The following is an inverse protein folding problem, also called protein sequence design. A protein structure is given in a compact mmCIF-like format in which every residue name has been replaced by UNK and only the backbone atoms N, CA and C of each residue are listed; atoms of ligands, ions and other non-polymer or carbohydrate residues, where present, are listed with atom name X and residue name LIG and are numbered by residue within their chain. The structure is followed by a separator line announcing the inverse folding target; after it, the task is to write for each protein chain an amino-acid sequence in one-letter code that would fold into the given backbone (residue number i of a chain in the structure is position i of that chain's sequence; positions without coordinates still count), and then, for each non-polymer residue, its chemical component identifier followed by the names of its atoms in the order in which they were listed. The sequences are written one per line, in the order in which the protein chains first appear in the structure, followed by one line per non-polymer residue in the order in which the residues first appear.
data_IF_985827719360
#
_entry.id   IF_985827719360
#
_cell.length_a   1.000
_cell.length_b   1.000
_cell.length_c   1.000
_cell.angle_alpha   90.00
_cell.angle_beta   90.00
_cell.angle_gamma   90.00
#
_symmetry.space_group_name_H-M   'P 1'
#
loop_
_entity.id
_entity.type
_entity.pdbx_description
1 polymer ?
#
# COMPACT_ATOMS: atom_id res chain seq x y z
N UNK A 1 -35.08 -3.19 -14.20
CA UNK A 1 -34.89 -3.00 -13.62
C UNK A 1 -33.67 -2.99 -13.50
N UNK A 2 -32.47 -2.18 -14.92
CA UNK A 2 -31.18 -2.66 -15.41
C UNK A 2 -30.15 -2.42 -14.39
N UNK A 3 -29.61 -3.40 -13.72
CA UNK A 3 -28.57 -3.48 -13.06
C UNK A 3 -27.22 -3.01 -13.79
N UNK A 4 -27.12 -1.93 -13.22
CA UNK A 4 -25.75 -0.92 -13.98
C UNK A 4 -24.52 -1.34 -13.87
N UNK A 5 -23.99 -2.58 -14.15
CA UNK A 5 -22.66 -3.35 -13.94
C UNK A 5 -22.41 -4.73 -14.33
N UNK A 6 -23.23 -5.03 -15.48
CA UNK A 6 -23.13 -5.79 -16.51
C UNK A 6 -22.62 -5.38 -17.88
N UNK A 7 -21.60 -4.98 -17.86
CA UNK A 7 -21.14 -4.92 -18.98
C UNK A 7 -21.27 -6.38 -20.19
N UNK A 8 -21.78 -7.19 -19.58
CA UNK A 8 -21.95 -8.43 -20.76
C UNK A 8 -23.28 -8.36 -21.58
N UNK A 9 -23.06 -8.10 -22.26
CA UNK A 9 -23.78 -8.38 -23.96
C UNK A 9 -24.15 -7.13 -25.00
N UNK A 10 -23.26 -5.72 -24.72
CA UNK A 10 -23.68 -4.96 -25.24
C UNK A 10 -22.56 -5.11 -26.54
N UNK A 11 -22.87 -5.73 -27.65
CA UNK A 11 -22.10 -5.50 -29.14
C UNK A 11 -22.00 -4.06 -29.31
N UNK A 12 -21.09 -3.27 -30.04
CA UNK A 12 -21.04 -2.44 -30.50
C UNK A 12 -20.59 -2.38 -32.02
N UNK A 13 -20.89 -3.13 -33.47
CA UNK A 13 -20.13 -3.06 -34.40
C UNK A 13 -20.15 -2.43 -35.58
N UNK A 14 -19.70 -2.11 -36.16
CA UNK A 14 -19.65 -1.21 -37.59
C UNK A 14 -19.69 0.33 -36.52
N UNK A 15 -20.62 1.46 -37.44
CA UNK A 15 -20.51 2.26 -37.09
C UNK A 15 -21.07 2.86 -35.70
N UNK A 16 -21.69 2.28 -34.72
CA UNK A 16 -22.21 2.16 -33.40
C UNK A 16 -21.20 2.43 -32.86
N UNK A 17 -19.94 2.08 -32.77
CA UNK A 17 -18.53 2.94 -31.55
C UNK A 17 -18.02 2.74 -33.02
N UNK A 18 -16.80 3.86 -33.09
CA UNK A 18 -15.68 4.25 -33.81
C UNK A 18 -14.33 4.68 -32.77
N UNK A 19 -14.95 5.31 -31.71
CA UNK A 19 -13.89 5.43 -30.68
C UNK A 19 -14.45 5.31 -28.95
N UNK A 20 -13.77 4.22 -28.52
CA UNK A 20 -13.77 3.39 -27.60
C UNK A 20 -12.86 4.18 -26.41
N UNK A 21 -13.23 5.22 -25.27
CA UNK A 21 -12.56 5.39 -24.24
C UNK A 21 -12.45 4.45 -22.95
N UNK A 22 -11.53 3.79 -22.70
CA UNK A 22 -10.92 3.21 -21.30
C UNK A 22 -10.25 3.76 -20.39
N UNK A 23 -11.15 3.91 -19.43
CA UNK A 23 -10.31 4.92 -18.16
C UNK A 23 -10.52 4.09 -17.20
N UNK A 24 -8.67 3.91 -16.85
CA UNK A 24 -8.64 3.17 -15.53
C UNK A 24 -8.74 1.74 -15.38
N UNK A 25 -8.06 0.83 -14.83
CA UNK A 25 -8.27 -0.85 -14.95
C UNK A 25 -8.78 -1.17 -13.60
N UNK A 26 -10.10 -1.69 -13.59
CA UNK A 26 -10.81 -2.85 -12.40
C UNK A 26 -10.10 -3.65 -12.06
N UNK A 27 -9.14 -3.65 -11.13
CA UNK A 27 -8.48 -4.80 -10.61
C UNK A 27 -9.60 -5.75 -10.11
N UNK A 28 -10.16 -5.53 -8.72
CA UNK A 28 -11.06 -6.30 -7.99
C UNK A 28 -12.57 -5.54 -8.16
N UNK A 29 -13.40 -6.66 -8.46
CA UNK A 29 -14.76 -6.41 -8.34
C UNK A 29 -15.41 -6.71 -7.28
N UNK A 30 -14.74 -7.31 -5.87
CA UNK A 30 -15.61 -7.20 -4.91
C UNK A 30 -14.31 -7.51 -3.77
N UNK A 31 -14.91 -7.34 -2.53
CA UNK A 31 -13.98 -7.00 -0.88
C UNK A 31 -13.38 -8.11 -1.09
N UNK A 32 -13.13 -9.58 -1.20
CA UNK A 32 -12.15 -10.44 -1.50
C UNK A 32 -11.52 -10.10 -2.12
N UNK A 33 -11.56 -10.12 -3.47
CA UNK A 33 -10.73 -9.63 -4.32
C UNK A 33 -9.35 -8.89 -4.69
N UNK A 34 -10.21 -7.52 -3.83
CA UNK A 34 -9.68 -7.01 -3.48
C UNK A 34 -8.14 -6.83 -1.95
N UNK A 35 -9.12 -7.83 -1.29
CA UNK A 35 -8.19 -8.43 0.25
C UNK A 35 -7.14 -9.25 -0.60
N UNK A 36 -7.37 -9.81 -1.84
CA UNK A 36 -6.25 -10.80 -2.29
C UNK A 36 -5.34 -9.94 -2.78
N UNK A 37 -5.64 -9.22 -3.39
CA UNK A 37 -4.35 -8.39 -4.46
C UNK A 37 -3.86 -6.85 -3.50
N UNK A 38 -4.48 -6.65 -2.13
CA UNK A 38 -3.90 -5.30 -1.91
C UNK A 38 -3.17 -6.22 -0.66
N UNK A 39 -4.12 -6.77 -0.08
CA UNK A 39 -3.42 -6.80 1.44
C UNK A 39 -3.03 -9.02 1.53
N UNK A 40 -3.02 -9.28 0.37
CA UNK A 40 -2.29 -10.69 0.14
C UNK A 40 -1.59 -10.41 -1.24
N UNK A 41 -0.18 -11.12 -1.05
CA UNK A 41 0.23 -11.20 -2.31
C UNK A 41 -0.11 -12.29 -2.96
N UNK A 42 -1.41 -12.27 -3.70
CA UNK A 42 -1.97 -13.15 -4.41
C UNK A 42 -2.59 -12.51 -5.74
N UNK A 43 -1.45 -11.65 -6.07
CA UNK A 43 -2.50 -11.01 -7.47
C UNK A 43 -2.11 -12.07 -8.72
N UNK A 44 -1.30 -12.86 -8.61
CA UNK A 44 -1.63 -14.25 -9.84
C UNK A 44 -2.25 -14.89 -10.08
N UNK A 45 -3.68 -14.64 -9.63
CA UNK A 45 -4.51 -15.51 -9.34
C UNK A 45 -5.81 -14.56 -10.47
N UNK A 46 -5.61 -13.32 -10.67
CA UNK A 46 -6.09 -12.33 -11.09
C UNK A 46 -5.72 -11.77 -12.57
N UNK A 47 -4.54 -11.89 -12.73
CA UNK A 47 -3.80 -11.72 -13.73
C UNK A 47 -3.98 -11.89 -15.39
N UNK A 48 -4.73 -13.52 -14.94
CA UNK A 48 -5.65 -14.11 -16.18
C UNK A 48 -6.56 -13.37 -16.43
N UNK A 49 -7.54 -13.09 -15.49
CA UNK A 49 -8.90 -12.23 -15.54
C UNK A 49 -8.75 -10.63 -16.00
N UNK A 50 -7.69 -10.15 -15.09
CA UNK A 50 -7.39 -8.75 -15.80
C UNK A 50 -7.00 -8.54 -17.19
N UNK A 51 -5.94 -9.64 -17.80
CA UNK A 51 -5.99 -9.49 -19.53
C UNK A 51 -7.08 -10.17 -20.16
N UNK A 52 -7.81 -10.92 -19.67
CA UNK A 52 -9.08 -11.24 -20.43
C UNK A 52 -10.28 -10.01 -20.45
N UNK A 53 -10.16 -9.35 -19.50
CA UNK A 53 -11.00 -7.99 -19.75
C UNK A 53 -10.46 -7.05 -20.39
N UNK A 54 -8.95 -6.78 -20.17
CA UNK A 54 -8.58 -5.97 -21.51
C UNK A 54 -8.68 -6.73 -22.76
N UNK A 55 -9.09 -7.73 -23.34
CA UNK A 55 -8.83 -7.87 -24.37
C UNK A 55 -10.83 -8.06 -24.63
N UNK A 56 -10.97 -8.38 -23.87
CA UNK A 56 -12.86 -8.35 -23.51
C UNK A 56 -13.17 -6.59 -23.90
N UNK A 57 -12.40 -5.73 -23.20
CA UNK A 57 -12.94 -3.98 -23.57
C UNK A 57 -12.57 -3.85 -25.22
N UNK A 58 -11.18 -4.37 -25.30
CA UNK A 58 -11.02 -3.72 -26.92
C UNK A 58 -11.76 -4.43 -27.99
N UNK A 59 -11.89 -5.63 -27.58
CA UNK A 59 -12.50 -6.23 -28.61
C UNK A 59 -14.30 -6.32 -29.12
N UNK A 60 -14.76 -5.38 -28.63
CA UNK A 60 -16.10 -4.90 -28.57
C UNK A 60 -16.45 -4.21 -29.59
N UNK A 61 -15.29 -3.66 -29.95
CA UNK A 61 -15.95 -2.40 -31.15
C UNK A 61 -14.86 -3.32 -32.37
N UNK A 62 -14.74 -4.35 -32.68
CA UNK A 62 -14.22 -5.00 -33.66
C UNK A 62 -14.74 -6.47 -34.06
N UNK A 63 -15.82 -6.32 -34.51
CA UNK A 63 -16.11 -7.94 -34.81
C UNK A 63 -15.91 -8.23 -36.37
N UNK A 64 -15.83 -7.52 -37.24
CA UNK A 64 -15.80 -8.08 -38.38
C UNK A 64 -14.47 -7.87 -39.12
N UNK A 65 -14.01 -8.61 -40.10
CA UNK A 65 -12.55 -8.70 -40.58
C UNK A 65 -12.45 -7.00 -40.89
N UNK A 66 -13.50 -6.02 -41.56
CA UNK A 66 -13.20 -4.88 -42.33
C UNK A 66 -13.92 -4.18 -40.95
N UNK A 67 -14.09 -3.96 -39.60
CA UNK A 67 -14.56 -2.97 -38.68
C UNK A 67 -13.34 -2.43 -37.52
N UNK A 68 -13.47 -1.66 -37.35
CA UNK A 68 -12.41 -0.60 -37.32
C UNK A 68 -13.07 0.35 -36.19
N UNK A 69 -12.04 0.57 -34.70
CA UNK A 69 -12.62 1.59 -33.59
C UNK A 69 -10.98 1.92 -33.20
N UNK A 70 -10.73 3.13 -32.63
CA UNK A 70 -9.85 3.99 -32.15
C UNK A 70 -10.29 3.68 -30.64
N UNK A 71 -9.07 2.83 -29.88
CA UNK A 71 -8.70 2.98 -28.58
C UNK A 71 -7.96 3.90 -27.79
N UNK A 72 -8.89 4.60 -27.25
CA UNK A 72 -8.12 5.90 -26.39
C UNK A 72 -8.32 5.36 -24.88
N UNK A 73 -6.79 5.05 -24.37
CA UNK A 73 -6.86 5.00 -22.90
C UNK A 73 -6.14 5.74 -21.84
N UNK A 74 -7.38 6.04 -20.90
CA UNK A 74 -7.02 7.17 -20.00
C UNK A 74 -7.00 6.17 -18.59
N UNK A 75 -5.60 7.04 -18.07
CA UNK A 75 -5.40 6.33 -16.31
C UNK A 75 -4.39 5.79 -16.48
N UNK A 76 -3.63 6.12 -15.36
CA UNK A 76 -2.22 5.75 -14.52
C UNK A 76 -2.04 4.43 -14.33
N UNK A 77 -3.01 3.74 -13.88
CA UNK A 77 -2.76 2.12 -14.04
C UNK A 77 -2.98 1.16 -15.10
N UNK A 78 -4.04 1.43 -15.52
CA UNK A 78 -3.89 1.01 -17.41
C UNK A 78 -2.75 1.18 -17.95
N UNK A 79 -1.98 2.26 -18.19
CA UNK A 79 -1.02 2.85 -18.90
C UNK A 79 0.28 2.42 -18.25
N UNK A 80 0.23 2.06 -17.04
CA UNK A 80 1.47 0.87 -16.42
C UNK A 80 1.28 0.11 -16.79
N UNK A 81 0.25 -0.95 -17.21
CA UNK A 81 0.20 -2.44 -17.45
C UNK A 81 0.49 -2.13 -19.25
N UNK A 82 0.01 -1.28 -19.67
CA UNK A 82 0.59 -1.64 -21.52
C UNK A 82 1.43 -1.20 -21.83
N UNK A 83 2.24 -0.41 -20.66
CA UNK A 83 3.42 0.43 -21.42
C UNK A 83 4.50 -0.56 -21.42
N UNK A 84 4.39 -1.70 -20.08
CA UNK A 84 4.92 -2.50 -19.51
C UNK A 84 5.26 -3.73 -20.69
N UNK A 85 5.98 -4.27 -21.22
CA UNK A 85 6.63 -5.13 -22.03
C UNK A 85 6.73 -6.02 -21.68
N UNK A 86 7.10 -6.47 -20.31
CA UNK A 86 6.99 -7.88 -18.97
C UNK A 86 5.40 -8.26 -19.20
N UNK A 87 4.73 -7.41 -19.17
CA UNK A 87 3.24 -8.03 -18.86
C UNK A 87 2.38 -7.76 -20.22
N UNK A 88 2.69 -7.11 -21.20
CA UNK A 88 2.59 -7.02 -22.31
C UNK A 88 2.77 -8.29 -23.60
N UNK A 89 3.76 -9.01 -23.30
CA UNK A 89 3.75 -10.32 -23.73
C UNK A 89 2.72 -11.34 -23.58
N UNK A 90 2.04 -11.15 -22.60
CA UNK A 90 0.84 -12.51 -22.36
C UNK A 90 -0.50 -11.41 -22.77
N UNK A 91 -0.68 -10.84 -23.61
CA UNK A 91 -1.34 -10.06 -24.76
C UNK A 91 -1.48 -11.26 -26.27
N UNK A 92 -2.55 -11.20 -26.90
CA UNK A 92 -2.33 -11.53 -27.42
C UNK A 92 -1.41 -10.61 -28.88
N UNK A 93 -0.91 -11.60 -29.67
CA UNK A 93 0.32 -10.73 -30.55
C UNK A 93 -0.29 -9.50 -31.62
N UNK A 94 -1.22 -9.54 -31.88
CA UNK A 94 -2.55 -7.99 -32.57
C UNK A 94 -2.44 -7.48 -31.60
N UNK A 95 -2.99 -7.70 -30.06
CA UNK A 95 -2.97 -6.24 -29.52
C UNK A 95 -1.55 -5.66 -28.94
N UNK A 96 -0.78 -6.80 -28.91
CA UNK A 96 0.61 -6.32 -28.58
C UNK A 96 1.62 -5.38 -29.61
N UNK A 97 1.44 -5.54 -30.69
CA UNK A 97 1.64 -4.94 -32.00
C UNK A 97 1.00 -3.44 -32.22
N UNK A 98 -0.61 -3.91 -31.70
CA UNK A 98 -1.58 -2.33 -32.12
C UNK A 98 -1.11 -1.33 -30.83
N UNK A 99 -1.03 -1.81 -29.92
CA UNK A 99 -0.07 -1.09 -28.42
C UNK A 99 1.13 -0.68 -28.69
N UNK A 100 1.92 -0.91 -29.48
CA UNK A 100 3.09 -0.64 -29.54
C UNK A 100 3.57 0.35 -29.97
N UNK A 101 2.55 0.38 -31.50
CA UNK A 101 2.47 1.17 -33.01
C UNK A 101 1.81 2.44 -32.00
N UNK A 102 0.74 2.22 -31.37
CA UNK A 102 -0.10 3.39 -30.70
C UNK A 102 0.62 3.99 -29.70
N UNK A 103 1.52 3.03 -28.99
CA UNK A 103 2.57 4.25 -28.16
C UNK A 103 3.84 5.12 -28.91
N UNK A 104 4.42 4.05 -29.88
CA UNK A 104 5.04 5.13 -30.65
C UNK A 104 4.55 6.00 -31.22
N UNK A 105 3.34 6.08 -31.74
CA UNK A 105 2.52 7.42 -32.49
C UNK A 105 1.87 8.42 -31.22
N UNK A 106 2.02 8.05 -29.94
CA UNK A 106 2.02 8.77 -28.86
C UNK A 106 3.13 9.57 -28.06
N UNK A 107 4.64 9.10 -28.29
CA UNK A 107 5.34 9.62 -27.86
C UNK A 107 6.27 10.92 -27.98
N UNK A 108 5.88 11.63 -29.10
CA UNK A 108 6.69 12.27 -29.88
C UNK A 108 5.35 13.09 -30.99
N UNK A 109 4.18 13.72 -30.46
CA UNK A 109 3.12 14.26 -31.08
C UNK A 109 2.24 15.12 -30.17
N UNK A 110 2.32 16.59 -30.90
CA UNK A 110 1.40 17.63 -30.36
C UNK A 110 -0.01 17.55 -29.97
N UNK A 111 -0.88 18.05 -29.14
CA UNK A 111 -2.00 17.50 -29.27
C UNK A 111 -2.67 17.84 -30.42
N UNK A 112 -2.49 18.85 -31.43
CA UNK A 112 -3.15 19.34 -32.55
C UNK A 112 -2.88 17.78 -33.40
N UNK A 113 -1.77 17.11 -33.54
CA UNK A 113 -1.11 16.35 -34.64
C UNK A 113 -2.12 15.02 -33.83
N UNK A 114 -1.62 14.60 -32.54
CA UNK A 114 -2.62 13.57 -32.39
C UNK A 114 -4.57 13.48 -32.75
N UNK A 115 -4.32 14.20 -33.29
CA UNK A 115 -6.37 14.81 -33.27
C UNK A 115 -6.05 14.19 -34.90
N UNK A 116 -5.22 15.05 -35.87
CA UNK A 116 -4.72 14.80 -37.11
C UNK A 116 -4.70 13.15 -37.25
N UNK A 117 -3.79 12.32 -36.59
CA UNK A 117 -3.28 11.00 -37.01
C UNK A 117 -5.08 9.98 -36.54
N UNK A 118 -5.62 10.53 -35.02
CA UNK A 118 -7.02 10.02 -35.53
C UNK A 118 -8.00 10.35 -35.83
N UNK A 119 -7.73 11.56 -36.78
CA UNK A 119 -9.55 11.79 -38.36
C UNK A 119 -8.84 11.35 -39.08
N UNK A 120 -7.42 10.66 -39.73
CA UNK A 120 -6.88 9.81 -40.81
C UNK A 120 -7.48 8.34 -40.17
N UNK A 121 -7.02 7.96 -39.01
CA UNK A 121 -7.55 6.80 -39.22
C UNK A 121 -9.41 6.61 -39.14
N UNK A 122 -9.87 7.14 -38.26
CA UNK A 122 -11.39 7.44 -38.72
C UNK A 122 -12.10 7.31 -40.45
N UNK A 123 -11.81 8.35 -40.84
CA UNK A 123 -11.52 8.65 -42.25
C UNK A 123 -10.57 7.33 -43.17
N UNK A 124 -10.36 5.81 -42.45
CA UNK A 124 -9.89 5.48 -43.29
C UNK A 124 -9.11 5.30 -44.66
N UNK A 125 -8.31 6.43 -44.40
CA UNK A 125 -7.78 6.81 -46.50
C UNK A 125 -6.31 5.71 -46.61
N UNK A 126 -5.79 6.03 -47.37
CA UNK A 126 -4.81 5.24 -48.34
C UNK A 126 -3.28 5.41 -47.14
N UNK A 127 -3.18 6.53 -46.49
CA UNK A 127 -2.49 6.22 -45.23
C UNK A 127 -2.57 5.44 -44.22
N UNK A 128 -3.64 4.89 -43.91
CA UNK A 128 -3.99 3.90 -43.13
C UNK A 128 -2.92 2.82 -43.48
N UNK A 129 -3.36 2.28 -44.62
CA UNK A 129 -2.67 0.90 -44.81
C UNK A 129 -1.34 0.69 -44.84
N UNK A 130 -0.83 1.90 -45.10
CA UNK A 130 1.25 1.76 -44.80
C UNK A 130 0.67 2.04 -43.34
N UNK A 131 0.09 1.80 -42.50
CA UNK A 131 0.13 1.88 -40.54
C UNK A 131 -0.02 0.47 -40.16
N UNK A 132 -1.27 -0.36 -41.32
CA UNK A 132 -1.83 -1.35 -41.09
C UNK A 132 -0.54 -2.39 -41.27
N UNK A 133 0.25 -1.93 -42.46
CA UNK A 133 1.23 -3.31 -42.67
C UNK A 133 2.16 -2.97 -41.76
N UNK A 134 2.50 -2.07 -41.58
CA UNK A 134 3.95 -1.75 -40.29
C UNK A 134 3.19 -2.78 -38.69
N UNK A 135 2.12 -2.11 -38.76
CA UNK A 135 1.27 -3.40 -37.28
C UNK A 135 1.54 -4.88 -37.43
N UNK A 136 0.77 -5.70 -38.92
CA UNK A 136 1.09 -6.62 -39.52
C UNK A 136 2.47 -6.97 -39.09
N UNK A 137 3.35 -6.49 -40.22
CA UNK A 137 4.80 -6.89 -39.81
C UNK A 137 5.22 -6.68 -38.47
N UNK A 138 5.00 -6.12 -37.39
CA UNK A 138 5.19 -6.00 -36.54
C UNK A 138 4.83 -7.36 -35.39
N UNK A 139 3.46 -7.45 -35.63
CA UNK A 139 2.59 -8.64 -35.19
C UNK A 139 3.15 -10.18 -35.20
N UNK A 140 3.78 -10.20 -36.45
CA UNK A 140 4.07 -11.61 -37.03
C UNK A 140 5.50 -11.84 -36.48
N UNK A 141 6.40 -10.66 -35.66
CA UNK A 141 7.45 -11.31 -34.83
C UNK A 141 7.53 -11.43 -33.62
N UNK A 142 6.45 -11.19 -32.86
CA UNK A 142 5.85 -10.78 -31.49
C UNK A 142 5.10 -12.26 -31.05
N UNK A 143 5.54 -13.10 -30.44
CA UNK A 143 4.91 -14.22 -29.87
C UNK A 143 3.83 -13.68 -28.21
N UNK A 144 3.38 -14.73 -28.25
CA UNK A 144 2.11 -14.67 -26.67
C UNK A 144 3.11 -15.76 -25.73
N UNK A 145 3.57 -15.08 -24.68
CA UNK A 145 3.91 -16.19 -23.45
C UNK A 145 2.67 -16.52 -22.67
N UNK A 146 2.82 -18.00 -22.03
CA UNK A 146 1.78 -18.34 -21.11
C UNK A 146 2.10 -17.15 -19.72
N UNK A 147 1.09 -16.83 -18.84
CA UNK A 147 1.36 -16.56 -17.33
C UNK A 147 2.02 -17.79 -16.81
N UNK A 148 3.16 -17.18 -15.96
CA UNK A 148 4.06 -18.12 -14.72
C UNK A 148 2.64 -18.38 -14.21
N UNK A 149 3.18 -19.64 -13.44
CA UNK A 149 2.20 -20.44 -12.12
C UNK A 149 0.95 -20.69 -12.61
N UNK A 150 0.26 -20.65 -13.92
CA UNK A 150 -0.54 -20.68 -14.50
C UNK A 150 -1.53 -22.29 -14.44
N UNK A 151 -0.10 -23.10 -14.98
CA UNK A 151 -0.48 -24.60 -14.61
C UNK A 151 -0.52 -24.83 -13.30
N UNK A 152 -0.16 -24.30 -12.45
CA UNK A 152 -0.28 -24.68 -10.90
C UNK A 152 -1.16 -24.67 -10.29
N UNK A 153 -2.08 -23.18 -10.64
CA UNK A 153 -3.24 -22.91 -10.46
C UNK A 153 -4.16 -23.54 -10.64
N UNK A 154 -4.48 -24.03 -12.45
CA UNK A 154 -5.13 -24.90 -12.75
C UNK A 154 -4.77 -26.21 -12.43
N UNK A 155 -3.76 -27.27 -12.20
CA UNK A 155 -3.76 -27.99 -11.07
C UNK A 155 -4.43 -28.30 -9.81
N UNK A 156 -4.42 -27.20 -9.25
CA UNK A 156 -5.11 -26.87 -7.57
C UNK A 156 -7.13 -26.80 -7.77
N UNK A 157 -7.53 -26.05 -8.74
CA UNK A 157 -8.70 -25.80 -9.18
C UNK A 157 -9.66 -27.38 -8.70
N UNK A 158 -9.29 -28.27 -8.83
CA UNK A 158 -10.26 -29.88 -8.14
C UNK A 158 -10.14 -29.64 -6.79
N UNK A 159 -9.19 -29.38 -6.62
CA UNK A 159 -8.93 -29.43 -4.76
C UNK A 159 -9.23 -28.41 -3.93
N UNK A 160 -9.01 -27.42 -4.71
CA UNK A 160 -9.61 -26.07 -4.00
C UNK A 160 -11.70 -26.23 -4.40
N UNK A 161 -12.24 -26.66 -4.76
CA UNK A 161 -13.57 -27.04 -5.20
C UNK A 161 -14.18 -27.71 -4.10
N UNK A 162 -13.06 -29.11 -3.86
CA UNK A 162 -13.67 -30.14 -2.94
C UNK A 162 -12.97 -29.56 -1.63
N UNK A 163 -12.44 -28.44 -0.93
CA UNK A 163 -11.87 -27.99 -0.24
C UNK A 163 -13.56 -27.25 0.35
N UNK A 164 -13.85 -26.28 -0.43
CA UNK A 164 -15.35 -25.63 -0.56
C UNK A 164 -16.43 -26.57 -0.37
N UNK A 165 -16.60 -27.87 -0.55
CA UNK A 165 -17.57 -28.46 -0.41
C UNK A 165 -17.34 -29.34 0.97
N UNK A 166 -16.16 -29.04 1.66
CA UNK A 166 -16.11 -30.14 3.05
C UNK A 166 -16.27 -29.11 3.69
N UNK A 167 -15.59 -28.14 3.29
CA UNK A 167 -15.96 -27.15 4.57
C UNK A 167 -17.40 -26.52 4.90
N UNK A 168 -18.21 -26.83 3.52
CA UNK A 168 -19.90 -26.39 3.75
C UNK A 168 -20.41 -27.91 4.13
N UNK A 169 -20.09 -28.82 4.66
CA UNK A 169 -20.56 -29.84 4.82
C UNK A 169 -20.03 -30.21 6.04
N UNK A 170 -19.15 -28.91 6.43
CA UNK A 170 -18.95 -29.05 8.17
C UNK A 170 -17.62 -30.48 8.29
N UNK A 171 -17.19 -31.22 7.03
CA UNK A 171 -15.95 -31.66 7.03
C UNK A 171 -14.66 -31.32 7.44
N UNK A 172 -14.31 -30.74 8.51
CA UNK A 172 -13.05 -30.16 8.28
C UNK A 172 -11.35 -30.86 8.82
N UNK A 173 -11.82 -32.16 8.88
CA UNK A 173 -10.35 -32.90 8.45
C UNK A 173 -10.11 -33.09 6.88
N UNK A 174 -11.25 -33.60 6.31
CA UNK A 174 -11.20 -33.59 4.63
C UNK A 174 -10.96 -32.00 3.86
N UNK A 175 -11.08 -31.28 4.94
CA UNK A 175 -10.55 -29.68 4.36
C UNK A 175 -9.70 -29.69 4.17
N UNK A 176 -9.30 -29.61 5.50
CA UNK A 176 -7.45 -29.75 6.10
C UNK A 176 -6.69 -30.58 4.78
N UNK A 177 -7.20 -31.99 4.83
CA UNK A 177 -6.08 -32.96 3.68
C UNK A 177 -6.85 -32.48 2.19
N UNK A 178 -7.82 -31.51 1.73
CA UNK A 178 -7.63 -31.20 0.10
C UNK A 178 -6.95 -29.40 0.25
N UNK A 179 -6.94 -29.03 1.31
CA UNK A 179 -5.50 -27.86 1.23
C UNK A 179 -4.18 -28.75 1.34
N UNK A 180 -3.82 -29.48 2.15
CA UNK A 180 -2.69 -30.36 1.63
C UNK A 180 -2.64 -30.55 0.14
N UNK A 181 -3.68 -31.00 -0.28
CA UNK A 181 -3.42 -31.77 -1.45
C UNK A 181 -3.31 -30.04 -2.61
N UNK A 182 -4.21 -29.28 -2.30
CA UNK A 182 -3.60 -27.79 -3.10
C UNK A 182 -2.38 -27.39 -2.91
N UNK A 183 -1.74 -27.22 -1.62
CA UNK A 183 -0.32 -26.56 -1.60
C UNK A 183 0.89 -27.61 -1.81
N UNK A 184 0.48 -28.85 -2.08
CA UNK A 184 1.46 -29.55 -3.07
C UNK A 184 1.42 -29.57 -4.62
N UNK A 185 0.26 -28.66 -5.16
CA UNK A 185 0.59 -28.44 -6.74
C UNK A 185 1.15 -27.02 -6.41
N UNK A 186 1.21 -26.28 -5.24
CA UNK A 186 1.51 -25.01 -5.20
C UNK A 186 2.86 -24.35 -4.94
N UNK A 187 3.69 -25.09 -5.40
CA UNK A 187 5.32 -25.21 -5.45
C UNK A 187 5.69 -23.88 -6.16
N UNK A 188 6.80 -23.09 -5.63
CA UNK A 188 7.33 -22.14 -6.11
C UNK A 188 7.56 -20.68 -5.81
N UNK A 189 8.41 -19.95 -6.28
CA UNK A 189 7.92 -18.54 -5.60
C UNK A 189 6.87 -17.75 -6.32
N UNK A 190 6.57 -18.03 -7.57
CA UNK A 190 5.89 -17.17 -8.51
C UNK A 190 3.69 -17.35 -7.74
N UNK A 191 4.10 -18.51 -6.67
CA UNK A 191 2.94 -18.74 -6.30
C UNK A 191 2.55 -18.61 -4.87
N UNK A 192 3.76 -17.99 -4.30
CA UNK A 192 4.51 -18.13 -2.79
C UNK A 192 3.11 -17.54 -2.01
N UNK A 193 2.55 -16.23 -2.69
CA UNK A 193 1.70 -15.44 -1.70
C UNK A 193 0.20 -16.03 -1.65
N UNK A 194 -0.26 -16.93 -2.72
CA UNK A 194 -1.19 -17.51 -2.83
C UNK A 194 -1.28 -19.04 -2.04
N UNK A 195 -0.57 -19.96 -1.97
CA UNK A 195 0.38 -20.58 -1.01
C UNK A 195 0.60 -20.21 0.44
N UNK A 196 0.74 -18.90 0.94
CA UNK A 196 0.38 -18.25 1.85
C UNK A 196 -0.91 -18.28 2.60
N UNK A 197 -1.65 -17.93 1.63
CA UNK A 197 -3.24 -18.15 1.28
C UNK A 197 -4.08 -19.34 1.69
N UNK A 198 -4.04 -20.06 1.17
CA UNK A 198 -3.83 -21.73 1.47
C UNK A 198 -3.29 -22.13 2.82
N UNK A 199 -1.93 -21.63 3.54
CA UNK A 199 -1.82 -22.47 4.13
C UNK A 199 -2.24 -21.67 5.50
N UNK A 200 -3.28 -20.29 5.79
CA UNK A 200 -4.15 -19.86 6.30
C UNK A 200 -5.47 -20.38 6.05
N UNK A 201 -5.93 -20.73 5.24
CA UNK A 201 -7.27 -21.15 4.72
C UNK A 201 -7.03 -23.00 5.42
N UNK A 202 -6.32 -23.51 5.40
CA UNK A 202 -5.94 -25.00 5.85
C UNK A 202 -6.17 -24.50 7.58
N UNK A 203 -5.23 -23.58 8.40
CA UNK A 203 -5.10 -23.56 9.50
C UNK A 203 -6.56 -22.85 10.28
N UNK A 204 -7.70 -22.51 9.25
CA UNK A 204 -8.69 -21.74 9.96
C UNK A 204 -9.61 -22.83 9.65
N UNK A 205 -9.77 -23.55 8.96
CA UNK A 205 -10.36 -25.15 9.11
C UNK A 205 -9.89 -25.98 10.35
N UNK A 206 -8.76 -26.20 9.99
CA UNK A 206 -7.76 -26.68 11.42
C UNK A 206 -8.46 -26.23 12.88
N UNK A 207 -8.29 -25.46 13.22
CA UNK A 207 -9.04 -24.39 14.36
C UNK A 207 -10.25 -24.48 14.71
N UNK A 208 -11.18 -24.36 13.47
CA UNK A 208 -12.81 -24.67 13.60
C UNK A 208 -13.18 -26.12 14.20
N UNK A 209 -11.90 -27.32 13.50
CA UNK A 209 -12.25 -28.29 13.67
C UNK A 209 -11.97 -28.71 14.96
N UNK A 210 -10.99 -27.95 15.94
CA UNK A 210 -10.47 -28.13 17.24
C UNK A 210 -11.56 -27.51 18.14
N UNK A 211 -12.59 -26.37 18.07
CA UNK A 211 -13.39 -25.83 18.52
C UNK A 211 -14.40 -26.48 18.88
N UNK A 212 -14.89 -27.42 17.79
CA UNK A 212 -15.89 -28.01 17.42
C UNK A 212 -15.71 -29.68 17.97
N UNK A 213 -14.56 -30.07 18.90
CA UNK A 213 -13.84 -31.18 19.46
C UNK A 213 -12.89 -32.11 19.10
N UNK A 214 -12.31 -31.61 17.55
CA UNK A 214 -11.65 -32.49 17.72
C UNK A 214 -10.15 -31.95 17.94
N UNK A 215 -9.45 -32.20 19.21
CA UNK A 215 -8.19 -31.57 19.78
C UNK A 215 -7.47 -32.13 18.86
N UNK A 216 -6.93 -33.27 18.29
CA UNK A 216 -5.77 -33.20 17.73
C UNK A 216 -5.61 -32.95 16.55
N UNK A 217 -6.40 -31.29 15.95
CA UNK A 217 -6.42 -30.24 14.88
C UNK A 217 -5.81 -28.64 15.33
N UNK A 218 -5.72 -28.94 17.01
CA UNK A 218 -4.93 -27.97 17.38
C UNK A 218 -3.67 -27.30 16.88
N UNK A 219 -2.75 -28.67 17.36
CA UNK A 219 -1.70 -28.39 17.05
C UNK A 219 -0.96 -28.18 15.11
N UNK A 220 -2.40 -28.78 14.50
CA UNK A 220 -2.55 -28.85 12.92
C UNK A 220 -2.61 -27.24 12.70
N UNK A 221 -3.52 -26.52 13.32
CA UNK A 221 -3.87 -25.48 12.97
C UNK A 221 -2.56 -24.25 13.14
N UNK A 222 -2.26 -24.69 14.47
CA UNK A 222 -0.74 -23.64 14.91
C UNK A 222 0.13 -23.65 13.86
N UNK A 223 0.39 -25.20 13.58
CA UNK A 223 2.04 -25.24 12.37
C UNK A 223 1.27 -24.28 11.19
N UNK A 224 0.20 -24.62 10.62
CA UNK A 224 0.21 -24.44 9.58
C UNK A 224 -0.70 -22.67 9.79
N UNK A 225 -0.76 -21.76 10.48
CA UNK A 225 -0.39 -20.84 10.62
C UNK A 225 0.59 -19.94 10.71
N UNK A 226 1.74 -20.75 11.67
CA UNK A 226 3.30 -20.79 11.74
C UNK A 226 3.83 -20.51 9.71
N UNK A 227 3.55 -21.47 9.30
CA UNK A 227 4.08 -21.72 7.52
C UNK A 227 2.77 -20.38 7.17
N UNK A 228 1.76 -20.14 6.67
CA UNK A 228 1.50 -19.08 6.77
C UNK A 228 2.20 -17.62 6.54
N UNK A 229 2.70 -17.68 7.97
CA UNK A 229 3.38 -16.27 7.89
C UNK A 229 5.02 -16.43 7.74
N UNK A 230 5.54 -17.57 7.51
CA UNK A 230 6.68 -17.73 7.03
C UNK A 230 6.88 -17.74 5.90
N UNK A 231 5.58 -18.24 5.26
CA UNK A 231 5.58 -18.30 3.40
C UNK A 231 6.43 -16.98 3.20
N UNK A 232 5.25 -15.29 3.56
CA UNK A 232 5.49 -14.32 3.51
C UNK A 232 5.69 -13.30 4.38
N UNK A 233 6.88 -13.23 4.36
CA UNK A 233 7.41 -12.18 5.67
C UNK A 233 6.53 -10.25 5.67
N UNK A 234 6.19 -10.66 4.52
CA UNK A 234 5.39 -8.85 4.84
C UNK A 234 4.31 -8.94 4.80
N UNK A 235 3.55 -9.96 4.93
CA UNK A 235 2.21 -9.85 5.56
C UNK A 235 1.95 -9.67 7.31
N UNK A 236 1.53 -8.92 7.98
CA UNK A 236 1.33 -8.60 9.16
C UNK A 236 0.55 -9.01 10.09
N UNK A 237 -1.01 -9.56 9.29
CA UNK A 237 -2.04 -9.93 9.69
C UNK A 237 -1.89 -11.79 9.43
N UNK A 238 -0.81 -12.15 9.24
CA UNK A 238 -0.96 -13.50 8.86
C UNK A 238 0.28 -13.98 10.58
N UNK A 239 1.31 -12.62 10.61
CA UNK A 239 2.07 -13.23 11.31
C UNK A 239 1.57 -13.17 12.93
N UNK A 240 0.16 -12.23 13.03
CA UNK A 240 -0.28 -11.79 14.14
C UNK A 240 -0.85 -13.67 14.46
N UNK A 241 -1.52 -13.69 13.97
CA UNK A 241 -2.25 -15.22 13.42
C UNK A 241 -1.53 -16.47 14.23
N UNK A 242 -0.14 -16.63 13.68
CA UNK A 242 0.79 -17.49 13.93
C UNK A 242 0.73 -17.80 15.29
N UNK A 243 0.70 -16.16 16.18
CA UNK A 243 0.79 -16.13 17.33
C UNK A 243 0.00 -16.18 18.38
N UNK A 244 -1.24 -16.71 17.72
CA UNK A 244 -2.17 -17.07 18.81
C UNK A 244 -2.59 -17.82 20.02
N UNK A 245 -1.24 -18.42 19.88
CA UNK A 245 -0.95 -19.48 21.44
C UNK A 245 0.38 -19.04 21.54
N UNK A 246 1.48 -18.38 21.59
CA UNK A 246 2.80 -18.72 21.57
C UNK A 246 3.71 -17.36 22.21
N UNK A 247 4.24 -17.53 23.13
CA UNK A 247 4.86 -17.33 24.66
C UNK A 247 6.24 -17.37 23.68
N UNK A 248 7.03 -16.54 22.88
CA UNK A 248 8.20 -17.08 22.60
C UNK A 248 8.74 -15.10 21.61
N UNK A 249 9.52 -14.53 22.61
CA UNK A 249 10.39 -12.88 22.54
C UNK A 249 9.90 -12.27 21.88
N UNK A 250 9.16 -11.74 22.76
CA UNK A 250 8.46 -10.41 22.46
C UNK A 250 8.88 -8.99 21.69
N UNK A 251 9.92 -8.79 22.43
CA UNK A 251 10.88 -7.49 21.51
C UNK A 251 11.10 -7.32 20.01
N UNK A 252 11.77 -8.25 19.46
CA UNK A 252 12.15 -8.10 18.45
C UNK A 252 11.26 -8.04 17.41
N UNK A 253 10.33 -8.76 17.90
CA UNK A 253 9.25 -9.61 17.10
C UNK A 253 7.79 -8.21 16.82
N UNK A 254 7.60 -7.69 18.09
CA UNK A 254 6.84 -6.42 18.11
C UNK A 254 7.00 -5.14 17.00
N UNK A 255 8.55 -4.87 17.07
CA UNK A 255 9.31 -4.26 16.19
C UNK A 255 8.99 -4.56 14.78
N UNK A 256 9.07 -5.92 14.38
CA UNK A 256 8.64 -6.20 12.90
C UNK A 256 7.86 -6.00 12.81
N UNK A 257 6.47 -5.98 13.17
CA UNK A 257 5.33 -6.08 12.75
C UNK A 257 4.98 -4.80 13.23
N UNK A 258 5.29 -3.47 13.75
CA UNK A 258 5.35 -2.43 13.53
C UNK A 258 6.08 -1.51 12.73
N UNK A 259 7.05 -2.31 12.03
CA UNK A 259 7.66 -1.60 10.62
C UNK A 259 6.69 -2.51 9.53
N UNK A 260 6.90 -3.55 9.69
CA UNK A 260 5.65 -3.87 8.09
C UNK A 260 4.47 -3.21 8.26
N UNK A 261 3.75 -2.97 9.44
CA UNK A 261 2.34 -2.28 9.12
C UNK A 261 2.67 -0.43 9.04
N UNK A 262 3.96 -0.13 8.90
CA UNK A 262 4.14 1.20 8.72
C UNK A 262 4.48 1.14 7.12
N UNK A 263 5.29 -0.24 6.66
CA UNK A 263 5.53 0.00 5.26
C UNK A 263 4.03 -0.43 4.62
N UNK A 264 3.38 -1.20 4.98
CA UNK A 264 1.74 -1.67 4.29
C UNK A 264 1.17 -0.30 4.23
N UNK A 265 1.25 0.75 5.09
CA UNK A 265 0.81 2.23 5.09
C UNK A 265 1.32 3.29 4.07
N UNK A 266 2.63 3.10 4.05
CA UNK A 266 3.41 3.53 2.98
C UNK A 266 3.32 3.41 1.79
N UNK A 267 2.92 1.62 1.48
CA UNK A 267 2.87 1.46 0.19
C UNK A 267 0.99 1.90 -0.16
N UNK A 268 -0.22 2.50 0.63
CA UNK A 268 -0.80 2.86 0.70
C UNK A 268 -0.96 3.93 0.05
N UNK A 269 -0.37 4.68 0.85
CA UNK A 269 0.13 6.10 0.15
C UNK A 269 0.68 6.54 -0.91
N UNK A 270 2.14 5.59 -1.15
CA UNK A 270 2.46 6.17 -2.56
C UNK A 270 1.17 5.43 -3.88
N UNK A 271 0.57 4.49 -3.28
CA UNK A 271 -0.65 4.06 -4.08
C UNK A 271 -1.55 5.41 -4.97
N UNK A 272 -1.78 5.69 -3.61
CA UNK A 272 -2.53 7.31 -4.11
C UNK A 272 -2.26 7.90 -4.44
N UNK A 273 -0.68 8.37 -4.40
CA UNK A 273 -0.38 9.32 -4.92
C UNK A 273 0.06 9.24 -7.05
N UNK A 274 -0.05 7.81 -7.01
CA UNK A 274 0.42 7.47 -8.90
C UNK A 274 2.11 7.41 -8.98
N UNK A 275 1.98 5.94 -9.36
CA UNK A 275 3.61 5.37 -9.96
C UNK A 275 4.05 6.06 -10.52
N UNK A 276 4.09 7.03 -11.51
CA UNK A 276 4.32 7.49 -12.62
C UNK A 276 4.65 9.44 -12.73
N UNK A 277 3.27 9.50 -12.34
CA UNK A 277 3.27 11.22 -12.02
C UNK A 277 3.56 11.59 -11.08
N UNK A 278 4.63 11.68 -10.67
CA UNK A 278 5.63 12.22 -9.13
C UNK A 278 4.53 13.94 -8.91
N UNK A 279 3.97 14.70 -9.91
CA UNK A 279 3.51 15.95 -9.49
C UNK A 279 2.86 15.65 -8.37
N UNK A 280 1.79 14.96 -8.03
CA UNK A 280 0.82 14.72 -6.62
C UNK A 280 1.81 14.61 -5.47
N UNK A 281 2.52 13.76 -5.99
CA UNK A 281 3.30 13.31 -4.35
C UNK A 281 4.34 14.26 -4.10
N UNK A 282 5.17 14.98 -5.35
CA UNK A 282 6.02 16.86 -4.89
C UNK A 282 5.23 17.50 -4.93
N UNK A 283 3.70 17.78 -4.84
CA UNK A 283 2.97 18.57 -4.37
C UNK A 283 2.65 18.14 -2.99
N UNK A 284 2.68 17.36 -2.57
CA UNK A 284 2.42 16.51 -1.28
C UNK A 284 3.83 16.47 -0.39
N UNK A 285 4.65 16.76 -0.96
CA UNK A 285 6.02 16.71 -0.61
C UNK A 285 6.15 18.11 -0.16
N UNK A 286 5.78 18.63 -0.78
CA UNK A 286 5.70 20.82 -1.24
C UNK A 286 5.05 20.92 0.38
N UNK A 287 4.07 20.29 0.37
CA UNK A 287 2.85 21.36 0.75
C UNK A 287 3.24 20.62 2.64
N UNK A 288 3.97 19.71 2.66
CA UNK A 288 4.35 19.34 4.10
C UNK A 288 5.65 19.96 4.30
N UNK A 289 6.37 20.09 3.13
CA UNK A 289 7.84 20.98 3.97
C UNK A 289 7.59 22.15 4.47
N UNK A 290 6.31 22.91 3.64
CA UNK A 290 6.68 24.41 3.54
C UNK A 290 5.19 24.44 4.85
N UNK A 291 4.71 23.47 5.25
CA UNK A 291 3.92 23.77 6.30
C UNK A 291 4.74 23.50 7.75
N UNK A 292 5.83 22.61 7.63
CA UNK A 292 7.08 22.13 8.71
C UNK A 292 7.92 23.64 8.70
N UNK A 293 8.27 24.26 8.07
CA UNK A 293 8.90 25.26 8.05
C UNK A 293 7.50 26.90 8.53
N UNK A 294 6.57 26.23 8.31
CA UNK A 294 5.98 27.47 9.39
C UNK A 294 6.22 27.91 11.04
N UNK A 295 6.84 28.67 11.46
CA UNK A 295 6.78 29.20 12.93
C UNK A 295 6.04 29.95 13.58
N UNK A 296 5.63 30.04 14.57
CA UNK A 296 4.16 30.26 15.40
C UNK A 296 4.41 32.52 15.75
N UNK A 297 4.27 32.96 14.45
CA UNK A 297 3.95 34.17 14.50
C UNK A 297 2.73 34.35 14.53
N UNK A 298 1.79 34.12 13.61
CA UNK A 298 0.29 33.92 14.30
C UNK A 298 0.34 32.46 14.24
N UNK A 299 -1.64 32.27 15.06
CA UNK A 299 -2.81 30.98 15.30
C UNK A 299 -2.14 29.62 13.93
N UNK A 300 -2.59 30.95 12.59
CA UNK A 300 -2.80 29.75 11.43
C UNK A 300 -1.34 29.45 11.14
N UNK A 301 0.05 29.68 11.82
CA UNK A 301 1.17 29.15 11.36
C UNK A 301 1.35 27.68 12.24
N UNK A 302 0.86 27.73 13.62
CA UNK A 302 0.77 26.88 14.60
C UNK A 302 -0.02 25.68 14.10
N UNK A 303 -1.10 26.23 13.53
CA UNK A 303 -1.96 24.79 12.62
C UNK A 303 -1.37 24.34 11.41
N UNK A 304 -0.94 25.36 10.66
CA UNK A 304 0.65 25.05 9.46
C UNK A 304 1.24 24.04 9.81
N UNK A 305 2.24 24.05 11.05
CA UNK A 305 3.21 23.27 11.06
C UNK A 305 2.71 21.49 11.96
N UNK A 306 1.27 22.26 12.42
CA UNK A 306 0.66 20.73 13.29
C UNK A 306 -0.20 19.80 11.99
N UNK A 307 0.02 20.65 11.00
CA UNK A 307 -0.83 19.68 9.74
C UNK A 307 0.42 19.13 8.77
N UNK A 308 1.35 20.00 8.30
CA UNK A 308 2.34 19.41 8.04
C UNK A 308 2.85 18.26 8.75
N UNK A 309 2.65 18.12 9.97
CA UNK A 309 3.53 17.17 10.70
C UNK A 309 2.66 15.85 10.87
N UNK A 310 0.89 15.84 11.11
CA UNK A 310 0.27 15.22 10.72
C UNK A 310 0.39 14.59 9.22
N UNK A 311 0.69 15.11 8.20
CA UNK A 311 0.67 14.72 6.76
C UNK A 311 2.16 14.24 6.59
N UNK A 312 3.16 14.36 7.75
CA UNK A 312 4.32 13.92 7.47
C UNK A 312 4.38 12.37 8.37
N UNK A 313 3.50 12.28 9.00
CA UNK A 313 3.76 11.06 9.78
C UNK A 313 2.85 10.10 8.66
N UNK A 314 1.64 10.83 8.05
CA UNK A 314 1.25 9.65 7.15
C UNK A 314 1.68 9.27 5.57
N UNK A 315 2.31 10.25 5.54
CA UNK A 315 3.36 10.06 4.32
C UNK A 315 4.59 8.60 3.86
N UNK A 316 4.51 8.95 5.90
CA UNK A 316 5.85 7.76 6.02
C UNK A 316 5.06 6.83 6.43
N UNK A 317 3.87 6.35 5.98
CA UNK A 317 2.85 5.06 6.21
C UNK A 317 2.52 4.73 7.91
N UNK A 318 2.48 5.65 8.91
CA UNK A 318 2.09 5.68 10.16
C UNK A 318 0.54 5.77 9.96
N UNK A 319 -0.72 4.90 10.68
CA UNK A 319 -1.58 5.85 11.26
C UNK A 319 -1.92 7.22 11.98
N UNK A 320 -1.72 8.04 11.50
CA UNK A 320 -1.68 10.17 11.81
C UNK A 320 -2.91 10.52 11.80
N UNK A 321 -2.83 11.05 12.77
CA UNK A 321 -4.20 11.98 13.47
C UNK A 321 -4.26 13.34 13.95
N UNK A 322 -4.80 14.15 14.08
CA UNK A 322 -4.68 15.03 14.89
C UNK A 322 -5.55 15.71 15.59
N UNK A 323 -5.87 16.16 16.47
CA UNK A 323 -7.06 16.79 17.57
C UNK A 323 -7.15 18.44 17.82
N UNK A 324 -8.45 18.72 17.82
CA UNK A 324 -8.77 20.51 17.84
C UNK A 324 -9.67 21.06 18.95
N UNK A 325 -9.86 20.44 20.25
CA UNK A 325 -10.26 20.20 21.25
C UNK A 325 -9.12 20.84 22.49
N UNK A 326 -9.78 21.21 23.67
CA UNK A 326 -8.79 22.21 24.74
C UNK A 326 -7.81 21.05 25.74
N UNK A 327 -6.78 21.27 25.77
CA UNK A 327 -5.67 20.55 26.59
C UNK A 327 -5.45 18.63 25.34
N UNK A 328 -5.99 18.62 24.09
CA UNK A 328 -6.16 17.46 23.57
C UNK A 328 -4.29 17.42 22.92
N UNK A 329 -3.46 16.48 22.25
CA UNK A 329 -2.57 16.25 22.06
C UNK A 329 -2.90 16.82 20.56
N UNK A 330 -1.30 17.18 19.87
CA UNK A 330 -1.26 17.52 18.59
C UNK A 330 -1.28 16.81 17.66
N UNK A 331 -0.25 16.48 17.02
CA UNK A 331 -0.45 15.08 16.11
C UNK A 331 -0.17 13.88 16.85
N UNK A 332 -0.68 12.58 16.53
CA UNK A 332 -0.21 11.20 17.02
C UNK A 332 0.19 10.47 16.18
N UNK A 333 1.30 9.11 15.94
CA UNK A 333 1.48 8.60 14.54
C UNK A 333 1.56 7.51 15.79
N UNK A 334 0.51 6.21 15.16
CA UNK A 334 0.15 4.91 15.29
C UNK A 334 0.77 4.33 14.38
N UNK A 335 1.51 3.27 15.05
CA UNK A 335 2.32 1.85 14.26
C UNK A 335 1.94 0.57 14.61
N UNK A 336 1.02 0.23 14.12
CA UNK A 336 0.62 -1.36 14.16
C UNK A 336 -1.21 -0.92 15.15
N UNK A 337 -1.33 -1.42 16.28
CA UNK A 337 -2.05 -1.44 17.38
C UNK A 337 -1.21 -1.50 19.08
N UNK A 338 0.07 -1.38 19.40
CA UNK A 338 0.59 -1.42 20.17
C UNK A 338 1.30 0.11 20.95
N UNK A 339 1.80 0.40 19.90
CA UNK A 339 2.57 1.48 19.67
C UNK A 339 1.95 2.61 18.82
N UNK A 340 2.40 4.31 20.00
CA UNK A 340 1.97 5.13 19.44
C UNK A 340 2.98 6.46 19.71
N UNK A 341 3.59 7.19 18.93
CA UNK A 341 4.11 8.60 19.31
C UNK A 341 3.34 9.70 19.24
N UNK A 342 3.00 10.22 20.21
CA UNK A 342 2.37 11.59 20.64
C UNK A 342 2.81 12.92 20.74
N UNK A 343 2.37 13.72 19.92
CA UNK A 343 3.21 14.72 20.04
C UNK A 343 2.41 16.28 20.65
N UNK A 344 3.56 17.01 21.27
CA UNK A 344 2.98 18.26 21.67
C UNK A 344 3.96 19.32 21.02
N UNK A 345 3.57 19.76 19.78
CA UNK A 345 4.22 20.78 19.11
C UNK A 345 4.06 22.47 19.79
N UNK A 346 5.67 22.75 19.81
CA UNK A 346 6.02 24.10 19.96
C UNK A 346 6.70 25.08 18.82
N UNK A 347 6.03 24.57 17.80
CA UNK A 347 6.78 25.53 16.97
C UNK A 347 7.16 27.42 17.36
N UNK A 348 7.73 27.72 17.48
CA UNK A 348 8.30 29.59 17.85
C UNK A 348 9.40 30.17 17.16
N UNK A 349 9.26 30.88 16.80
CA UNK A 349 10.71 31.75 16.47
C UNK A 349 11.94 32.66 17.68
N UNK A 350 11.51 32.42 18.81
CA UNK A 350 11.85 32.69 19.92
C UNK A 350 12.86 31.74 20.90
N UNK A 351 14.03 31.20 20.18
CA UNK A 351 15.09 30.23 20.46
C UNK A 351 15.41 30.64 22.17
N UNK A 352 15.35 31.32 22.08
CA UNK A 352 16.09 32.04 23.89
C UNK A 352 15.08 31.92 25.23
N UNK A 353 13.91 31.40 24.82
CA UNK A 353 12.86 31.41 25.67
C UNK A 353 12.74 29.91 26.44
N UNK A 354 12.55 29.85 27.33
CA UNK A 354 12.40 28.30 27.95
C UNK A 354 11.00 27.99 28.22
N UNK A 355 10.71 26.97 28.20
CA UNK A 355 9.72 25.76 27.94
C UNK A 355 9.01 25.81 29.60
N UNK A 356 7.67 26.55 29.08
CA UNK A 356 6.92 26.67 30.60
C UNK A 356 5.95 25.53 31.00
N UNK A 357 6.04 25.56 32.45
CA UNK A 357 5.52 24.41 32.84
C UNK A 357 3.58 24.27 32.62
N UNK A 358 2.81 24.90 32.14
CA UNK A 358 1.59 24.77 31.25
C UNK A 358 1.84 23.90 30.12
N UNK A 359 3.03 24.02 28.95
CA UNK A 359 3.06 23.57 28.20
C UNK A 359 3.69 21.86 28.67
N UNK A 360 4.42 21.51 29.21
CA UNK A 360 5.12 20.22 29.96
C UNK A 360 4.04 19.73 31.15
N UNK A 361 3.18 19.96 31.11
CA UNK A 361 2.38 19.41 31.68
C UNK A 361 0.63 19.13 31.12
N UNK A 362 0.51 19.84 30.26
CA UNK A 362 -0.21 19.60 28.61
C UNK A 362 0.53 17.82 28.43
N UNK A 363 1.38 18.31 27.13
CA UNK A 363 2.03 17.20 27.01
C UNK A 363 2.21 15.78 27.88
N UNK A 364 2.46 16.08 28.72
CA UNK A 364 2.08 14.71 29.97
C UNK A 364 0.69 14.04 30.32
N UNK A 365 -0.25 14.97 29.72
CA UNK A 365 -1.64 14.35 29.47
C UNK A 365 -1.85 13.38 28.62
N UNK A 366 -0.91 13.45 27.34
CA UNK A 366 -1.90 13.35 25.92
C UNK A 366 -1.24 11.78 26.17
N UNK A 367 -0.95 10.95 26.81
CA UNK A 367 -0.92 9.42 26.67
C UNK A 367 -1.98 8.89 27.36
N UNK A 368 -2.97 9.69 28.28
CA UNK A 368 -3.89 9.21 28.79
C UNK A 368 -5.38 9.95 27.95
N UNK A 369 -4.96 11.14 27.25
CA UNK A 369 -6.26 11.05 25.85
C UNK A 369 -5.90 10.07 24.93
N UNK A 370 -4.96 9.55 24.43
CA UNK A 370 -4.75 8.47 23.39
C UNK A 370 -5.46 7.67 23.92
N UNK A 371 -5.00 7.01 25.12
CA UNK A 371 -5.60 5.51 25.44
C UNK A 371 -7.36 5.67 25.91
N UNK A 372 -8.19 6.55 26.22
CA UNK A 372 -9.07 7.45 26.08
C UNK A 372 -10.31 7.41 24.74
N UNK A 373 -9.76 7.84 23.50
CA UNK A 373 -10.23 8.56 22.73
C UNK A 373 -9.95 7.41 21.34
N UNK A 374 -8.89 6.71 21.01
CA UNK A 374 -8.22 5.90 20.17
C UNK A 374 -8.77 4.67 20.64
N UNK A 375 -9.66 4.17 19.78
CA UNK A 375 -10.01 3.01 19.87
C UNK A 375 -9.20 1.58 19.62
N UNK A 376 -8.65 1.85 17.83
CA UNK A 376 -7.71 1.15 17.68
C UNK A 376 -6.63 0.94 18.49
N UNK A 377 -6.01 1.62 19.44
CA UNK A 377 -4.41 1.53 20.28
C UNK A 377 -5.24 0.39 21.32
N UNK A 378 -4.44 -1.06 21.58
CA UNK A 378 -4.65 -1.59 22.97
C UNK A 378 -4.57 -0.93 24.14
N UNK A 379 -4.80 -1.49 25.40
CA UNK A 379 -4.60 -0.32 26.75
C UNK A 379 -3.65 -0.33 26.92
N UNK A 380 -2.70 -1.65 26.61
CA UNK A 380 -1.50 -2.28 26.96
C UNK A 380 -0.28 -1.27 25.94
N UNK A 381 -0.56 -0.65 25.60
CA UNK A 381 0.34 0.06 24.29
C UNK A 381 1.37 0.74 24.88
N UNK A 382 2.24 1.05 24.06
CA UNK A 382 3.42 1.76 24.43
C UNK A 382 3.26 3.35 23.82
N UNK A 383 3.02 4.17 24.56
CA UNK A 383 3.40 5.29 24.14
C UNK A 383 4.19 6.52 24.98
N UNK A 384 4.78 7.00 23.25
CA UNK A 384 6.17 8.01 23.54
C UNK A 384 5.83 9.54 23.64
N UNK A 385 5.04 10.15 24.94
CA UNK A 385 5.29 11.49 24.61
C UNK A 385 6.45 12.23 24.44
N UNK A 386 6.17 13.49 22.92
CA UNK A 386 7.19 13.78 23.01
C UNK A 386 6.70 15.48 22.32
N UNK A 387 7.75 16.21 23.28
CA UNK A 387 7.70 17.77 23.31
C UNK A 387 8.45 18.33 21.65
N UNK A 388 8.03 18.61 20.75
CA UNK A 388 8.88 19.16 19.78
C UNK A 388 9.07 20.76 19.78
N UNK A 389 9.75 21.49 20.30
CA UNK A 389 10.17 22.72 20.62
C UNK A 389 11.75 23.04 20.07
N UNK A 390 11.35 24.80 19.77
CA UNK A 390 12.87 25.38 19.67
C UNK A 390 13.15 25.56 20.84
N UNK A 391 12.57 25.64 21.94
CA UNK A 391 13.38 25.86 23.39
C UNK A 391 14.39 24.93 23.81
N UNK A 392 15.36 25.25 24.19
CA UNK A 392 16.66 24.32 24.34
C UNK A 392 17.04 24.78 26.24
N UNK A 393 15.86 25.25 26.57
CA UNK A 393 15.84 25.30 28.07
C UNK A 393 14.54 24.60 28.74
N UNK A 394 14.27 24.70 30.22
CA UNK A 394 13.07 24.44 30.54
C UNK A 394 12.75 25.38 31.94
N UNK A 395 11.49 25.86 32.44
CA UNK A 395 11.30 26.55 33.67
C UNK A 395 11.62 25.78 34.87
N UNK A 396 11.74 26.56 35.56
CA UNK A 396 12.08 26.02 36.94
C UNK A 396 10.70 24.82 37.59
N UNK A 397 9.48 25.80 37.51
CA UNK A 397 8.01 25.02 37.80
C UNK A 397 7.86 24.05 36.64
N UNK A 398 8.44 23.41 35.60
CA UNK A 398 8.43 22.54 34.68
C UNK A 398 8.94 21.40 34.88
N UNK A 399 10.18 21.02 35.40
CA UNK A 399 10.89 19.89 36.05
C UNK A 399 10.17 19.14 36.55
N UNK A 400 9.67 19.10 37.58
CA UNK A 400 8.53 18.10 38.02
C UNK A 400 7.74 17.25 37.26
N UNK A 401 7.48 17.62 36.28
CA UNK A 401 6.71 17.51 34.86
C UNK A 401 7.30 16.59 34.04
N UNK A 402 8.50 16.73 33.75
CA UNK A 402 9.53 16.02 32.29
C UNK A 402 9.97 14.56 32.64
N UNK A 403 9.42 13.95 33.49
CA UNK A 403 10.19 12.25 33.53
C UNK A 403 9.82 11.72 32.80
N UNK A 404 8.36 11.47 32.23
CA UNK A 404 8.25 10.53 30.80
C UNK A 404 8.79 11.63 29.64
N UNK A 405 8.49 12.65 29.22
CA UNK A 405 8.55 13.24 28.06
C UNK A 405 9.87 13.32 27.25
N UNK A 406 9.76 12.79 26.28
CA UNK A 406 10.99 12.76 25.36
C UNK A 406 10.91 14.87 24.67
N UNK A 407 11.96 15.14 24.41
CA UNK A 407 12.56 16.01 23.42
C UNK A 407 12.99 16.19 21.88
N UNK A 408 12.33 16.51 21.32
CA UNK A 408 12.97 16.90 19.77
C UNK A 408 13.26 18.04 19.43
N UNK A 409 14.43 19.14 19.10
CA UNK A 409 14.65 20.25 18.53
C UNK A 409 13.71 20.13 17.73
N UNK A 410 13.15 21.48 17.29
CA UNK A 410 12.26 21.81 16.21
C UNK A 410 12.81 21.81 14.63
N UNK A 411 14.34 22.34 14.73
CA UNK A 411 15.32 22.22 13.72
C UNK A 411 15.94 20.99 13.48
N UNK A 412 16.37 20.21 14.06
CA UNK A 412 16.70 18.53 14.07
C UNK A 412 15.28 17.83 13.42
N UNK A 413 14.20 17.99 13.87
CA UNK A 413 13.00 17.62 13.31
C UNK A 413 13.02 18.09 12.22
N UNK A 414 12.84 19.52 11.81
CA UNK A 414 12.38 19.88 10.08
C UNK A 414 13.70 19.21 9.35
N UNK A 415 14.65 18.88 10.14
CA UNK A 415 16.14 18.29 9.09
C UNK A 415 16.13 16.77 9.09
N UNK A 416 15.40 16.43 10.07
CA UNK A 416 15.54 14.44 10.55
C UNK A 416 13.72 14.45 8.97
N UNK A 417 12.88 15.24 9.04
CA UNK A 417 11.30 14.94 8.43
C UNK A 417 12.00 15.35 6.63
N UNK A 418 12.99 16.10 6.14
CA UNK A 418 13.43 16.53 4.77
C UNK A 418 14.29 15.04 4.63
N UNK A 419 14.90 14.29 5.52
CA UNK A 419 15.95 13.33 5.34
C UNK A 419 14.81 11.97 5.20
N UNK A 420 13.85 12.14 6.11
CA UNK A 420 12.71 10.85 5.68
C UNK A 420 12.03 10.77 4.71
N UNK A 421 11.83 12.20 3.67
CA UNK A 421 10.82 12.28 2.67
C UNK A 421 12.02 11.95 1.61
N UNK A 422 13.37 12.18 1.97
CA UNK A 422 14.38 11.62 0.71
C UNK A 422 14.29 10.19 0.22
N UNK A 423 14.40 9.39 2.09
CA UNK A 423 14.54 8.04 1.17
C UNK A 423 12.66 7.41 0.81
N UNK A 424 11.99 8.27 1.40
CA UNK A 424 10.31 7.62 0.44
C UNK A 424 10.79 8.42 -0.90
N UNK A 425 10.94 9.38 -1.06
CA UNK A 425 11.50 10.08 -2.71
C UNK A 425 11.89 8.68 -3.18
N UNK A 426 13.18 7.86 -3.08
CA UNK A 426 14.16 7.17 -3.57
C UNK A 426 13.15 5.79 -3.60
N UNK A 427 12.45 5.28 -2.56
CA UNK A 427 11.37 4.17 -2.42
C UNK A 427 10.50 4.18 -3.70
N UNK A 428 9.82 5.62 -3.25
CA UNK A 428 8.87 5.67 -4.50
C UNK A 428 9.44 5.63 -6.13
N UNK A 429 10.37 5.86 -6.72
CA UNK A 429 10.98 5.22 -7.94
C UNK A 429 10.90 4.03 -8.27
N UNK A 430 11.49 3.48 -7.25
CA UNK A 430 11.49 1.56 -7.41
C UNK A 430 9.92 1.02 -7.67
N UNK A 431 8.79 1.94 -6.73
CA UNK A 431 7.27 1.69 -6.16
C UNK A 431 6.57 0.64 -7.56
N UNK A 432 6.91 -0.95 -7.51
CA UNK A 432 6.23 -1.34 -8.20
C UNK A 432 4.42 -1.42 -8.40
N UNK A 433 3.69 -0.82 -7.01
CA UNK A 433 2.72 -1.30 -6.56
C UNK A 433 2.47 -2.20 -5.38
N UNK A 434 0.84 -2.03 -5.14
CA UNK A 434 0.79 -2.43 -3.57
C UNK A 434 1.10 -4.24 -3.62
N UNK A 435 1.47 -4.74 -2.56
CA UNK A 435 1.60 -6.49 -2.04
C UNK A 435 3.04 -7.14 -2.85
N UNK A 436 3.74 -6.00 -3.54
CA UNK A 436 5.19 -6.60 -3.54
C UNK A 436 5.90 -6.98 -2.72
N UNK A 437 6.42 -7.96 -2.48
CA UNK A 437 7.35 -8.75 -1.25
C UNK A 437 8.58 -8.42 -1.13
N UNK A 438 9.15 -8.44 -3.03
CA UNK A 438 10.30 -8.10 -2.91
C UNK A 438 10.92 -6.25 -2.50
N UNK A 439 9.75 -5.72 -3.24
CA UNK A 439 9.76 -4.13 -2.67
C UNK A 439 9.79 -3.69 -1.15
N UNK A 440 8.64 -4.35 -0.47
CA UNK A 440 8.20 -4.53 1.15
C UNK A 440 10.35 -4.28 1.70
N UNK A 441 10.21 -5.78 1.47
CA UNK A 441 11.57 -6.03 2.01
C UNK A 441 12.78 -4.89 2.08
N UNK A 442 12.97 -4.33 0.90
CA UNK A 442 13.73 -2.79 0.49
C UNK A 442 13.14 -1.80 0.98
N UNK A 443 12.01 -1.42 1.29
CA UNK A 443 11.35 -0.62 1.88
C UNK A 443 11.52 -1.22 3.40
N UNK A 444 11.55 -1.93 4.14
CA UNK A 444 11.97 -2.52 5.47
C UNK A 444 13.63 -1.94 5.67
N UNK A 445 14.05 -2.68 5.13
CA UNK A 445 15.62 -2.61 5.51
C UNK A 445 16.13 -0.60 5.02
N UNK A 446 15.69 -0.20 4.32
CA UNK A 446 15.78 1.42 3.91
C UNK A 446 15.06 1.96 4.80
N UNK A 447 13.82 2.00 5.76
CA UNK A 447 13.67 2.33 7.29
C UNK A 447 14.49 1.90 8.19
N UNK A 448 15.33 0.82 8.25
CA UNK A 448 16.17 0.30 9.16
C UNK A 448 17.40 0.90 9.32
N UNK A 449 18.18 1.11 7.73
CA UNK A 449 19.32 1.67 7.43
C UNK A 449 19.21 3.39 7.87
N UNK A 450 18.33 3.94 7.22
CA UNK A 450 17.71 5.49 7.78
C UNK A 450 17.64 5.73 9.45
N UNK A 451 17.48 4.58 10.28
CA UNK A 451 16.62 4.96 11.48
C UNK A 451 15.08 5.39 11.59
N UNK A 452 14.49 5.04 10.68
CA UNK A 452 12.79 5.71 10.11
C UNK A 452 11.81 4.15 10.97
N UNK A 453 12.18 3.58 11.25
CA UNK A 453 11.68 2.18 12.02
C UNK A 453 11.05 2.81 12.83
N UNK A 454 10.22 1.91 13.27
CA UNK A 454 9.43 2.69 15.04
C UNK A 454 10.33 2.11 15.64
N UNK A 455 11.00 1.08 16.18
CA UNK A 455 11.91 1.04 16.89
C UNK A 455 13.31 2.03 16.86
N UNK A 456 13.69 2.00 16.06
CA UNK A 456 15.10 2.98 15.60
C UNK A 456 14.84 4.79 16.35
N UNK A 457 13.40 4.73 15.89
CA UNK A 457 12.69 5.92 16.32
C UNK A 457 12.86 6.16 18.13
N UNK A 458 12.10 5.37 18.41
CA UNK A 458 11.47 5.11 19.62
C UNK A 458 12.93 5.01 20.08
N UNK A 459 13.99 4.43 20.31
CA UNK A 459 15.37 4.17 20.90
C UNK A 459 15.73 5.53 20.94
N UNK A 460 16.04 6.54 19.76
CA UNK A 460 16.52 7.77 19.62
C UNK A 460 15.41 8.71 20.64
N UNK A 461 14.31 9.35 20.36
CA UNK A 461 13.15 9.89 21.16
C UNK A 461 14.29 9.71 22.63
N UNK A 462 13.90 8.48 23.04
CA UNK A 462 14.12 8.01 24.14
C UNK A 462 15.65 8.25 25.23
N UNK A 463 16.52 8.59 24.05
CA UNK A 463 18.13 9.45 24.50
C UNK A 463 18.07 10.56 24.74
N UNK A 464 16.85 11.21 23.99
CA UNK A 464 16.59 12.96 24.38
C UNK A 464 15.43 12.96 24.79
N UNK A 465 15.57 13.19 26.52
CA UNK A 465 14.72 13.54 27.71
C UNK A 465 14.96 14.90 27.71
N UNK A 466 13.52 15.67 27.31
CA UNK A 466 13.33 17.13 27.90
C UNK A 466 13.65 17.25 29.52
N UNK A 467 13.63 16.13 31.08
CA UNK A 467 14.42 16.50 32.25
C UNK A 467 15.65 16.91 31.18
N UNK A 468 16.71 16.88 30.59
CA UNK A 468 18.12 16.65 30.31
C UNK A 468 18.44 18.25 29.95
N UNK A 469 16.92 19.20 29.57
CA UNK A 469 17.43 20.14 28.90
C UNK A 469 18.03 21.68 31.14
N UNK A 470 18.84 22.51 30.22
CA UNK A 470 19.05 23.17 31.63
C UNK A 470 18.09 23.89 31.83
N UNK A 471 17.48 24.30 33.18
CA UNK A 471 17.02 24.69 33.80
C UNK A 471 17.15 26.29 33.99
N UNK A 472 16.49 26.99 33.41
CA UNK A 472 16.25 28.96 33.74
C UNK A 472 15.78 29.01 34.67
N UNK A 473 16.13 29.81 35.50
CA UNK A 473 15.46 30.22 36.99
C UNK A 473 14.70 31.83 36.58
#
# INVERSE_FOLDING_TARGET
MSVANRYDGIDLGGDECRLLIVKGLQKAINLQEKFLLTRMPASILFNDRVLTRIVQAVGRCTRADNDYAAVVVLGEELNKFLLDKNKRKFLHPEIQAEIEYGIEQSKVVESSEFIENLQIFLTHKEEWNEAEKDIIDSRDKLEQFKLPGIDKLEASVAHEVRYQEALWSGNFEKAVEECHSVLSSLSGDDVKGYRAFWYYLAGSAAWIAAKRGIASMEGVARELFKRAASTTEGVSWLYQLSKLNLEENQENQADKLRLTSVIEGLESQLSLYGNFNDKKFEAEVKAILVNLQRVKDTNEDSKAFENGHERLGRLLGYQAGNSNGDADPDPWWIAYDDFCIVFEDHSTNNHGNSLGAGKVRQATSHPNWIKQNISSLRQDSEIIPVVVTPCKSITNGAKPHTQDLCYWNQQDFQAWAEKAITVVRELKRSFPGEANLEWRKLAMQAYQDNSLDPASLAKNLREQKLANLPIIG
#
